data_IF_012660705121
#
_entry.id   IF_012660705121
#
_cell.length_a   1.000
_cell.length_b   1.000
_cell.length_c   1.000
_cell.angle_alpha   90.00
_cell.angle_beta   90.00
_cell.angle_gamma   90.00
#
_symmetry.space_group_name_H-M   'P 1'
#
loop_
_entity.id
_entity.type
_entity.pdbx_description
1 polymer ?
#
# COMPACT_ATOMS: atom_id res chain seq x y z
N UNK A 1 -0.22 -21.36 26.42
CA UNK A 1 0.21 -21.72 25.23
C UNK A 1 -0.39 -20.41 24.98
N UNK A 2 0.66 -19.71 24.84
CA UNK A 2 0.12 -18.25 24.28
C UNK A 2 1.47 -17.55 23.51
N UNK A 3 1.91 -18.31 22.60
CA UNK A 3 2.74 -17.45 21.22
C UNK A 3 2.29 -17.74 20.24
N UNK A 4 1.72 -17.92 19.72
CA UNK A 4 1.26 -17.41 18.40
C UNK A 4 0.77 -16.27 18.28
N UNK A 5 1.73 -14.80 18.35
CA UNK A 5 1.97 -14.13 17.91
C UNK A 5 1.76 -14.01 16.34
N UNK A 6 0.34 -13.12 16.80
CA UNK A 6 -0.37 -13.09 15.39
C UNK A 6 0.89 -12.29 14.73
N UNK A 7 1.77 -12.53 13.59
CA UNK A 7 2.51 -11.85 12.81
C UNK A 7 1.56 -11.46 11.65
N UNK A 8 0.05 -10.78 11.88
CA UNK A 8 -0.22 -9.53 10.98
C UNK A 8 0.24 -8.86 10.44
N UNK A 9 1.20 -8.30 11.07
CA UNK A 9 1.74 -7.21 10.34
C UNK A 9 3.34 -7.47 10.25
N UNK A 10 3.99 -8.08 9.26
CA UNK A 10 5.12 -8.17 8.98
C UNK A 10 5.78 -7.00 9.16
N UNK A 11 6.98 -6.89 9.98
CA UNK A 11 8.26 -5.15 9.65
C UNK A 11 9.24 -5.40 8.73
N UNK A 12 8.76 -4.92 7.94
CA UNK A 12 10.61 -4.44 7.38
C UNK A 12 11.92 -3.96 7.99
N UNK A 13 12.78 -4.53 8.24
CA UNK A 13 13.80 -3.31 8.75
C UNK A 13 14.70 -2.57 7.26
N UNK A 14 14.79 -0.84 7.81
CA UNK A 14 15.58 -0.39 7.35
C UNK A 14 16.81 -0.03 8.19
N UNK A 15 18.27 0.12 7.60
CA UNK A 15 19.40 0.30 8.32
C UNK A 15 19.97 1.81 7.52
N UNK A 16 19.74 2.99 8.13
CA UNK A 16 20.58 3.91 7.01
C UNK A 16 21.75 4.71 7.78
N UNK A 17 22.62 4.28 7.18
CA UNK A 17 24.03 4.88 7.86
C UNK A 17 24.41 6.57 7.34
N UNK A 18 24.74 7.63 8.40
CA UNK A 18 24.78 8.98 7.67
C UNK A 18 25.98 9.04 8.76
N UNK A 19 26.30 10.31 8.19
CA UNK A 19 26.94 11.50 8.34
C UNK A 19 26.64 12.69 9.20
N UNK A 20 26.78 13.39 9.65
CA UNK A 20 25.59 14.37 10.33
C UNK A 20 26.89 15.53 9.92
N UNK A 21 26.45 16.74 9.18
CA UNK A 21 26.99 17.91 9.26
C UNK A 21 25.98 18.61 9.77
N UNK A 22 26.59 19.90 10.80
CA UNK A 22 25.90 21.81 10.84
C UNK A 22 25.28 22.02 9.64
N UNK A 23 24.22 22.43 9.39
CA UNK A 23 23.26 23.05 8.88
C UNK A 23 23.97 24.70 8.74
N UNK A 24 24.36 25.19 7.38
CA UNK A 24 24.91 26.44 7.46
C UNK A 24 23.52 27.64 7.90
N UNK A 25 23.81 28.87 8.32
CA UNK A 25 23.05 29.54 8.41
C UNK A 25 22.15 30.38 7.79
N UNK A 26 22.44 29.98 6.07
CA UNK A 26 21.83 29.99 4.50
C UNK A 26 20.16 28.73 4.67
N UNK A 27 20.80 27.54 4.97
CA UNK A 27 19.79 26.56 4.90
C UNK A 27 18.94 26.48 5.84
N UNK A 28 19.26 27.12 7.20
CA UNK A 28 18.88 27.16 8.33
C UNK A 28 17.32 27.79 8.30
N UNK A 29 17.38 28.76 7.31
CA UNK A 29 16.00 29.94 7.62
C UNK A 29 14.97 28.74 6.22
N UNK A 30 15.79 28.50 5.15
CA UNK A 30 14.96 27.41 4.19
C UNK A 30 13.67 26.67 5.05
N UNK A 31 15.05 26.05 5.66
CA UNK A 31 14.41 24.52 6.22
C UNK A 31 13.34 24.58 8.13
N UNK A 32 13.81 25.55 8.62
CA UNK A 32 12.79 26.65 9.65
C UNK A 32 11.58 26.63 8.89
N UNK A 33 11.00 27.05 7.96
CA UNK A 33 10.22 27.21 7.22
C UNK A 33 9.52 25.76 7.18
N UNK A 34 10.17 24.96 6.32
CA UNK A 34 9.53 23.55 5.80
C UNK A 34 9.08 22.76 7.06
N UNK A 35 9.95 23.07 8.25
CA UNK A 35 9.31 22.25 9.68
C UNK A 35 8.27 23.23 10.57
N UNK A 36 8.01 24.17 9.91
CA UNK A 36 6.69 24.72 10.23
C UNK A 36 5.60 24.88 9.40
N UNK A 37 4.78 23.92 9.67
CA UNK A 37 3.72 23.39 9.69
C UNK A 37 2.57 24.02 10.02
N UNK A 38 2.29 25.02 9.06
CA UNK A 38 0.74 25.87 9.48
C UNK A 38 -0.45 24.87 9.47
N UNK A 39 -0.39 24.53 11.12
CA UNK A 39 -1.72 24.49 11.41
C UNK A 39 -1.64 24.47 12.89
N UNK A 40 -2.19 25.39 13.24
CA UNK A 40 -2.59 25.42 14.45
C UNK A 40 -4.06 25.87 14.89
N UNK A 41 -5.29 25.28 14.16
CA UNK A 41 -6.71 25.42 14.90
C UNK A 41 -6.29 24.36 16.12
N UNK A 42 -7.12 24.88 16.98
CA UNK A 42 -6.77 24.12 18.58
C UNK A 42 -7.51 22.77 18.45
N UNK A 43 -7.10 21.92 18.70
CA UNK A 43 -7.55 21.17 19.92
C UNK A 43 -6.86 19.47 19.37
N UNK A 44 -6.50 18.93 20.53
CA UNK A 44 -6.36 17.74 20.94
C UNK A 44 -4.88 17.04 19.58
N UNK A 45 -3.82 17.08 20.64
CA UNK A 45 -3.19 15.57 21.53
C UNK A 45 -2.05 15.59 21.98
N UNK A 46 -1.76 15.45 22.98
CA UNK A 46 -1.12 15.25 24.15
C UNK A 46 0.59 14.30 23.58
N UNK A 47 1.27 15.07 23.14
CA UNK A 47 2.62 14.89 22.94
C UNK A 47 3.80 14.92 24.33
N UNK A 48 3.29 14.00 25.04
CA UNK A 48 4.08 14.16 26.29
C UNK A 48 5.53 13.46 26.03
N UNK A 49 6.65 14.16 26.52
CA UNK A 49 8.24 13.47 26.12
C UNK A 49 8.66 13.33 24.75
N UNK A 50 9.64 14.43 24.83
CA UNK A 50 10.47 14.78 23.37
C UNK A 50 9.74 16.45 23.15
N UNK A 51 11.16 17.31 23.82
CA UNK A 51 11.08 18.45 23.07
C UNK A 51 10.25 18.90 21.85
N UNK A 52 8.98 20.07 21.75
CA UNK A 52 8.40 20.18 20.52
C UNK A 52 9.46 21.40 20.19
N UNK A 53 9.95 21.48 19.12
CA UNK A 53 10.90 22.18 18.47
C UNK A 53 10.25 23.69 18.18
N UNK A 54 9.51 24.53 19.16
CA UNK A 54 9.02 25.69 18.58
C UNK A 54 9.95 26.48 18.03
N UNK A 55 10.34 26.63 16.71
CA UNK A 55 10.95 27.66 16.27
C UNK A 55 9.90 29.07 16.02
N UNK A 56 9.72 29.37 17.23
CA UNK A 56 8.72 30.38 17.43
C UNK A 56 9.36 31.79 17.32
N UNK A 57 9.21 32.65 16.10
CA UNK A 57 10.01 34.00 15.61
C UNK A 57 9.19 34.78 16.11
N UNK A 58 9.38 34.68 17.84
CA UNK A 58 8.57 35.85 18.51
C UNK A 58 9.92 36.40 18.62
N UNK A 59 10.36 37.58 18.50
CA UNK A 59 11.57 38.19 19.36
C UNK A 59 11.10 38.75 20.61
N UNK A 60 11.75 37.71 21.60
CA UNK A 60 11.90 38.08 22.67
C UNK A 60 12.76 37.14 23.60
N UNK A 61 14.13 37.53 24.12
CA UNK A 61 15.04 37.05 24.33
C UNK A 61 15.09 35.77 25.39
N UNK A 62 15.01 34.49 24.85
CA UNK A 62 15.28 32.99 25.07
C UNK A 62 14.68 31.84 24.79
N UNK A 63 15.08 31.52 23.55
CA UNK A 63 14.73 30.30 22.58
C UNK A 63 16.65 29.54 22.54
N UNK A 64 16.17 28.58 23.21
CA UNK A 64 17.18 27.32 23.36
C UNK A 64 17.79 27.42 22.39
N UNK A 65 18.79 27.13 21.20
CA UNK A 65 19.44 27.55 20.01
C UNK A 65 19.49 26.06 19.62
N UNK A 66 18.66 25.41 19.28
CA UNK A 66 18.36 24.16 18.73
C UNK A 66 19.57 24.14 17.12
N UNK A 67 20.56 23.39 16.90
CA UNK A 67 20.74 23.28 15.97
C UNK A 67 20.45 22.24 15.11
N UNK A 68 20.50 22.58 13.94
CA UNK A 68 19.19 21.60 12.74
C UNK A 68 21.05 21.08 12.01
N UNK A 69 21.01 19.99 11.82
CA UNK A 69 21.98 19.03 11.22
C UNK A 69 21.35 18.35 10.17
N UNK A 70 21.97 18.64 9.06
CA UNK A 70 21.82 17.68 7.78
C UNK A 70 22.42 16.37 7.80
N UNK A 71 21.68 15.40 7.22
CA UNK A 71 22.19 13.87 6.95
C UNK A 71 22.55 13.93 6.05
N UNK A 72 24.12 13.17 5.37
CA UNK A 72 24.74 13.17 4.59
C UNK A 72 24.17 11.48 4.44
N UNK A 73 23.90 10.52 3.84
CA UNK A 73 23.67 8.92 3.96
C UNK A 73 24.78 8.84 3.14
N UNK A 74 25.33 7.80 3.57
CA UNK A 74 26.21 7.33 3.54
C UNK A 74 25.92 5.35 2.68
N UNK A 75 25.47 5.00 3.66
CA UNK A 75 24.58 3.35 3.41
C UNK A 75 23.43 3.28 3.87
N UNK A 76 22.33 2.42 2.53
CA UNK A 76 21.19 2.25 2.85
C UNK A 76 20.97 0.69 2.65
N UNK A 77 20.61 -0.36 3.94
CA UNK A 77 20.29 -1.24 3.89
C UNK A 77 18.72 -1.94 4.07
N UNK A 78 18.52 -3.12 3.18
CA UNK A 78 17.22 -3.32 3.93
C UNK A 78 17.18 -4.69 4.26
N UNK A 79 16.50 -4.96 5.15
CA UNK A 79 16.34 -5.73 5.53
C UNK A 79 14.78 -6.34 5.92
N UNK A 80 14.28 -7.78 5.13
CA UNK A 80 13.01 -8.43 5.19
C UNK A 80 13.37 -9.26 6.37
N UNK A 81 12.09 -9.83 6.98
CA UNK A 81 12.26 -10.92 7.72
C UNK A 81 12.00 -12.50 7.70
N UNK A 82 12.10 -12.39 6.05
CA UNK A 82 12.43 -13.72 5.71
C UNK A 82 14.30 -13.85 5.29
N UNK A 83 14.91 -12.97 5.81
CA UNK A 83 16.36 -13.12 6.01
C UNK A 83 16.90 -12.78 4.54
N UNK A 84 16.34 -11.95 3.59
CA UNK A 84 17.01 -10.95 2.51
C UNK A 84 17.78 -10.18 3.19
N UNK A 85 18.92 -9.81 2.87
CA UNK A 85 19.69 -8.00 2.72
C UNK A 85 19.80 -7.76 1.49
N UNK A 86 19.28 -6.75 0.93
CA UNK A 86 19.92 -5.52 -0.11
C UNK A 86 20.61 -4.10 0.49
N UNK A 87 21.37 -4.43 -0.52
CA UNK A 87 22.15 -3.14 -0.03
C UNK A 87 21.83 -1.78 -1.62
N UNK A 88 21.60 -0.52 -1.34
CA UNK A 88 20.48 0.12 -1.84
C UNK A 88 21.47 1.19 -2.31
N UNK A 89 21.52 1.70 -3.64
CA UNK A 89 22.53 2.38 -4.48
C UNK A 89 21.87 3.94 -4.03
N UNK A 90 22.94 4.41 -3.42
CA UNK A 90 22.30 5.86 -3.39
C UNK A 90 22.02 7.01 -4.15
N UNK A 91 22.75 6.37 -5.39
CA UNK A 91 21.84 7.31 -6.77
C UNK A 91 20.26 6.98 -7.16
N UNK A 92 20.11 5.23 -6.92
CA UNK A 92 18.79 4.65 -7.27
C UNK A 92 18.05 5.49 -6.42
N UNK A 93 18.22 5.53 -4.93
CA UNK A 93 17.68 6.09 -3.72
C UNK A 93 17.32 7.62 -4.13
N UNK A 94 18.64 8.47 -4.75
CA UNK A 94 18.49 9.65 -5.05
C UNK A 94 17.20 10.22 -6.24
N UNK A 95 17.52 9.08 -6.87
CA UNK A 95 16.62 9.08 -8.39
C UNK A 95 15.07 8.71 -8.05
N UNK A 96 14.85 7.89 -6.62
CA UNK A 96 13.68 7.39 -6.31
C UNK A 96 12.54 8.34 -5.95
N UNK A 97 11.43 8.40 -6.53
CA UNK A 97 10.51 9.14 -6.00
C UNK A 97 9.67 8.45 -5.46
N UNK A 98 9.17 9.02 -4.12
CA UNK A 98 7.80 8.14 -3.48
C UNK A 98 6.97 7.68 -3.89
N UNK A 99 6.43 6.63 -4.12
CA UNK A 99 4.70 6.16 -4.48
C UNK A 99 3.94 6.95 -3.88
N UNK A 100 2.67 7.14 -5.48
CA UNK A 100 1.71 8.60 -5.15
C UNK A 100 0.60 8.09 -4.35
N UNK A 101 0.81 6.94 -3.84
CA UNK A 101 -0.17 6.28 -2.73
C UNK A 101 0.79 6.28 -1.26
N UNK A 102 1.72 6.57 -1.39
CA UNK A 102 2.55 6.90 0.33
C UNK A 102 1.94 7.26 1.16
N UNK A 103 1.27 8.65 0.89
CA UNK A 103 0.46 9.40 2.11
C UNK A 103 -1.16 8.90 2.56
N UNK A 104 -1.49 8.35 1.31
CA UNK A 104 -2.96 7.90 1.48
C UNK A 104 -3.17 6.49 2.13
N UNK A 105 -1.80 5.14 2.26
CA UNK A 105 -1.55 4.13 2.23
C UNK A 105 -2.38 3.58 3.92
N UNK A 106 -2.24 4.82 4.87
CA UNK A 106 -2.84 4.63 6.10
C UNK A 106 -4.53 4.56 6.38
N UNK A 107 -4.64 5.49 5.85
CA UNK A 107 -6.20 6.21 5.74
C UNK A 107 -6.95 4.61 4.46
N UNK A 108 -6.29 4.31 3.28
CA UNK A 108 -7.06 3.34 2.47
C UNK A 108 -7.11 1.67 3.37
N UNK A 109 -5.86 1.25 4.07
CA UNK A 109 -6.08 0.37 5.23
C UNK A 109 -7.05 0.25 6.51
N UNK A 110 -7.07 1.67 6.79
CA UNK A 110 -8.33 2.03 7.95
C UNK A 110 -9.67 1.87 7.55
N UNK A 111 -9.85 2.61 6.42
CA UNK A 111 -11.36 2.41 5.70
C UNK A 111 -11.29 0.84 4.85
N UNK A 112 -10.56 0.22 4.37
CA UNK A 112 -10.51 -1.39 4.50
C UNK A 112 -10.62 -2.20 5.88
N UNK A 113 -10.27 -1.91 6.74
CA UNK A 113 -10.53 -2.89 7.99
C UNK A 113 -11.81 -2.80 9.01
N UNK A 114 -12.23 -1.01 8.32
CA UNK A 114 -13.60 -0.23 8.96
C UNK A 114 -14.69 -1.08 8.32
N UNK A 115 -14.58 -2.08 7.01
CA UNK A 115 -15.37 -2.36 6.13
C UNK A 115 -15.78 -4.17 6.54
N UNK A 116 -15.11 -4.31 7.47
CA UNK A 116 -15.22 -5.52 8.14
C UNK A 116 -15.41 -6.67 7.49
N UNK A 117 -16.41 -7.77 8.00
CA UNK A 117 -15.45 -9.14 7.92
C UNK A 117 -15.88 -9.25 6.05
N UNK A 118 -16.56 -8.65 5.27
CA UNK A 118 -16.56 -8.73 3.90
C UNK A 118 -15.33 -8.90 3.38
N UNK A 119 -14.57 -8.01 3.52
CA UNK A 119 -13.40 -7.58 3.22
C UNK A 119 -11.96 -8.89 3.18
N UNK A 120 -11.87 -9.48 4.29
CA UNK A 120 -11.22 -10.55 4.31
C UNK A 120 -12.66 -12.01 3.76
N UNK A 121 -13.65 -12.11 3.72
CA UNK A 121 -13.99 -13.03 2.79
C UNK A 121 -13.39 -12.99 1.51
N UNK A 122 -13.48 -11.78 0.97
CA UNK A 122 -12.98 -11.21 -0.54
C UNK A 122 -11.56 -11.84 -0.89
N UNK A 123 -10.65 -11.64 0.43
CA UNK A 123 -9.65 -11.93 0.23
C UNK A 123 -9.43 -12.97 0.10
N UNK A 124 -10.14 -14.38 0.86
CA UNK A 124 -9.77 -15.65 0.94
C UNK A 124 -10.18 -15.86 -0.12
N UNK A 125 -11.09 -15.74 -0.53
CA UNK A 125 -11.76 -16.04 -2.16
C UNK A 125 -10.71 -15.54 -3.36
N UNK A 126 -10.25 -14.57 -3.14
CA UNK A 126 -8.90 -14.31 -4.12
C UNK A 126 -7.97 -14.74 -4.19
N UNK A 127 -7.65 -15.55 -3.14
CA UNK A 127 -6.32 -16.04 -2.69
C UNK A 127 -6.38 -17.65 -3.18
N UNK A 128 -7.83 -18.23 -2.95
CA UNK A 128 -8.36 -19.57 -3.33
C UNK A 128 -8.62 -19.66 -5.01
N UNK A 129 -8.84 -18.39 -5.87
CA UNK A 129 -8.55 -18.56 -7.06
C UNK A 129 -7.26 -17.93 -7.89
N UNK A 130 -6.03 -17.87 -6.93
CA UNK A 130 -4.78 -18.35 -7.29
C UNK A 130 -4.57 -19.72 -6.89
N UNK A 131 -5.15 -20.39 -6.74
CA UNK A 131 -4.65 -21.35 -6.14
C UNK A 131 -3.98 -21.86 -4.36
N UNK A 132 -4.28 -20.53 -3.98
CA UNK A 132 -4.00 -21.13 -2.37
C UNK A 132 -4.81 -21.23 -1.03
N UNK A 133 -4.48 -22.09 -0.81
CA UNK A 133 -5.51 -22.19 0.27
C UNK A 133 -5.03 -21.45 1.40
N UNK A 134 -5.84 -20.96 2.13
CA UNK A 134 -6.12 -19.96 3.43
C UNK A 134 -7.08 -20.29 4.25
N UNK A 135 -6.38 -20.01 5.65
CA UNK A 135 -7.05 -19.95 6.81
C UNK A 135 -7.29 -18.78 6.84
N UNK A 136 -7.01 -17.77 6.77
CA UNK A 136 -6.88 -16.22 6.94
C UNK A 136 -6.13 -15.61 5.68
N UNK A 137 -6.75 -13.94 5.80
CA UNK A 137 -6.20 -13.93 4.50
C UNK A 137 -6.42 -11.60 5.30
N UNK A 138 -5.48 -10.97 4.91
CA UNK A 138 -5.45 -9.74 6.06
C UNK A 138 -4.61 -8.65 4.84
N UNK A 139 -5.20 -7.68 4.36
CA UNK A 139 -4.11 -6.72 4.11
C UNK A 139 -3.12 -5.91 4.57
N UNK A 140 -2.01 -6.16 4.19
CA UNK A 140 -1.01 -5.56 4.58
C UNK A 140 -0.26 -4.23 4.36
N UNK A 141 -0.19 -4.45 2.88
CA UNK A 141 -0.09 -2.93 2.05
C UNK A 141 -0.70 -2.40 0.77
N UNK A 142 -0.37 -1.84 0.44
CA UNK A 142 -0.85 -1.20 -0.96
C UNK A 142 0.07 -0.24 -1.36
N UNK A 143 0.46 -0.06 -2.70
CA UNK A 143 1.04 1.08 -3.45
C UNK A 143 0.30 1.42 -4.57
N UNK A 144 1.20 2.14 -5.77
CA UNK A 144 0.53 2.49 -6.95
C UNK A 144 0.09 1.14 -8.12
N UNK A 145 1.07 0.18 -7.60
CA UNK A 145 1.30 -1.16 -8.36
C UNK A 145 0.22 -2.42 -7.81
N UNK A 146 0.02 -2.55 -6.91
CA UNK A 146 -0.69 -3.43 -6.42
C UNK A 146 -1.04 -3.56 -4.73
N UNK A 147 -1.14 -4.38 -4.04
CA UNK A 147 -1.40 -4.82 -3.05
C UNK A 147 -1.19 -6.11 -2.17
N UNK A 148 -0.64 -5.96 -0.86
CA UNK A 148 0.03 -6.90 -0.33
C UNK A 148 -1.02 -7.61 0.87
N UNK A 149 -1.06 -8.97 0.39
CA UNK A 149 -2.30 -9.71 1.42
C UNK A 149 -1.29 -10.50 2.47
N UNK A 150 -1.18 -10.74 3.83
CA UNK A 150 -0.67 -11.47 4.41
C UNK A 150 -1.64 -12.68 4.50
N UNK A 151 -1.28 -14.35 3.99
CA UNK A 151 -1.91 -15.22 4.26
C UNK A 151 -1.32 -16.13 5.37
N UNK A 152 -2.52 -16.72 6.11
CA UNK A 152 -2.14 -17.77 7.20
C UNK A 152 -2.63 -19.51 6.98
N UNK A 153 -1.90 -20.22 6.90
CA UNK A 153 -2.57 -21.99 6.58
C UNK A 153 -1.45 -22.49 7.58
N UNK A 154 -2.74 -22.90 8.33
CA UNK A 154 -2.15 -23.78 9.99
C UNK A 154 -1.07 -22.57 10.24
N UNK A 155 0.13 -23.58 10.22
CA UNK A 155 0.94 -22.64 11.52
C UNK A 155 1.86 -21.23 10.10
N UNK A 156 2.11 -21.58 9.40
CA UNK A 156 2.68 -20.84 8.26
C UNK A 156 1.86 -19.51 7.98
N UNK A 157 2.47 -18.36 7.92
CA UNK A 157 2.27 -16.68 7.39
C UNK A 157 2.98 -16.43 6.41
N UNK A 158 2.69 -16.35 5.40
CA UNK A 158 3.49 -15.70 4.03
C UNK A 158 2.20 -14.36 3.36
N UNK A 159 3.79 -13.90 2.96
CA UNK A 159 2.73 -12.36 2.41
C UNK A 159 2.75 -12.47 0.73
N UNK A 160 2.02 -12.49 -0.02
CA UNK A 160 1.11 -12.79 -1.35
C UNK A 160 1.32 -11.43 -2.04
N UNK A 161 1.60 -10.98 -3.24
CA UNK A 161 1.85 -9.69 -4.06
C UNK A 161 0.48 -10.36 -4.87
N UNK A 162 -0.47 -9.42 -4.66
CA UNK A 162 -1.44 -9.14 -5.95
C UNK A 162 -1.23 -7.66 -6.88
N UNK A 163 -0.35 -7.97 -7.90
CA UNK A 163 -0.48 -6.61 -8.51
C UNK A 163 -1.70 -6.15 -9.49
N UNK A 164 -1.94 -4.98 -9.66
CA UNK A 164 -2.86 -4.02 -10.15
C UNK A 164 -2.43 -4.54 -11.72
N UNK A 165 -3.49 -4.28 -12.75
CA UNK A 165 -3.04 -4.40 -14.06
C UNK A 165 -2.79 -3.06 -14.87
N UNK A 166 -2.75 -2.11 -14.29
CA UNK A 166 -2.70 -0.98 -14.52
C UNK A 166 -1.94 -0.16 -13.27
N UNK A 167 -0.83 0.61 -13.18
CA UNK A 167 -0.10 1.52 -12.34
C UNK A 167 -1.94 2.54 -11.82
N UNK A 168 -1.60 2.61 -10.68
CA UNK A 168 -3.11 3.13 -9.66
C UNK A 168 -1.98 4.92 -10.05
N UNK A 169 -2.73 5.77 -10.51
CA UNK A 169 -2.28 7.49 -9.97
C UNK A 169 -2.86 8.26 -9.33
N UNK A 170 -3.76 7.53 -8.61
CA UNK A 170 -4.49 8.06 -7.05
C UNK A 170 -5.08 7.06 -6.35
N UNK A 171 -5.57 7.71 -5.32
CA UNK A 171 -6.03 6.74 -4.16
C UNK A 171 -7.52 6.06 -4.65
N UNK A 172 -8.13 6.96 -5.56
CA UNK A 172 -9.51 6.27 -5.98
C UNK A 172 -9.27 5.44 -6.87
N UNK A 173 -8.37 5.56 -7.98
CA UNK A 173 -8.28 4.92 -9.04
C UNK A 173 -7.70 3.38 -8.06
N UNK A 174 -6.32 3.57 -7.22
CA UNK A 174 -6.03 2.24 -6.41
C UNK A 174 -7.37 1.51 -5.71
N UNK A 175 -8.34 2.32 -4.94
CA UNK A 175 -9.34 1.56 -4.56
C UNK A 175 -10.25 0.98 -5.68
N UNK A 176 -10.55 1.31 -6.67
CA UNK A 176 -11.29 0.76 -7.95
C UNK A 176 -10.31 -0.21 -8.01
N UNK A 177 -9.58 -0.32 -8.14
CA UNK A 177 -8.05 -1.70 -8.55
C UNK A 177 -8.61 -2.73 -7.49
N UNK A 178 -8.77 -2.07 -6.37
CA UNK A 178 -8.45 -2.99 -5.60
C UNK A 178 -9.77 -3.77 -5.64
N UNK A 179 -11.41 -3.37 -5.52
CA UNK A 179 -12.57 -3.48 -5.60
C UNK A 179 -12.78 -4.44 -6.57
N UNK A 180 -12.33 -4.19 -7.66
CA UNK A 180 -12.34 -5.06 -9.36
C UNK A 180 -11.68 -6.62 -8.64
N UNK A 181 -10.72 -6.16 -7.80
CA UNK A 181 -9.70 -7.06 -7.74
C UNK A 181 -10.64 -8.69 -6.66
N UNK A 182 -11.19 -8.06 -5.91
CA UNK A 182 -11.53 -8.60 -4.85
C UNK A 182 -13.12 -8.77 -4.58
N UNK A 183 -13.96 -8.25 -5.69
CA UNK A 183 -14.88 -8.32 -6.52
C UNK A 183 -15.27 -8.37 -7.81
N UNK A 184 -14.81 -9.18 -8.72
CA UNK A 184 -15.11 -9.42 -10.56
C UNK A 184 -16.54 -9.32 -10.26
N UNK A 185 -16.81 -8.59 -11.13
CA UNK A 185 -18.52 -8.53 -11.75
C UNK A 185 -18.44 -10.28 -12.50
N UNK A 186 -19.28 -10.64 -12.05
CA UNK A 186 -19.82 -12.15 -12.74
C UNK A 186 -19.80 -12.21 -14.15
N UNK A 187 -18.94 -12.50 -15.18
CA UNK A 187 -19.19 -12.46 -16.13
C UNK A 187 -20.38 -12.98 -16.94
N UNK A 188 -21.09 -12.63 -16.47
CA UNK A 188 -22.84 -12.97 -17.64
C UNK A 188 -22.36 -13.81 -18.36
N UNK A 189 -22.34 -15.46 -18.24
CA UNK A 189 -22.08 -16.41 -19.33
C UNK A 189 -23.83 -16.16 -20.31
N UNK A 190 -22.84 -15.24 -21.70
CA UNK A 190 -23.98 -15.42 -22.76
C UNK A 190 -24.57 -16.67 -22.77
N UNK A 191 -25.15 -17.62 -22.85
CA UNK A 191 -25.87 -18.75 -23.31
C UNK A 191 -26.12 -18.40 -24.81
N UNK A 192 -24.94 -18.82 -25.71
CA UNK A 192 -25.06 -18.98 -26.85
C UNK A 192 -26.46 -20.00 -26.83
N UNK A 193 -28.08 -19.34 -27.41
CA UNK A 193 -28.97 -20.10 -27.48
C UNK A 193 -28.44 -20.63 -28.97
N UNK A 194 -28.55 -22.43 -28.60
CA UNK A 194 -28.85 -23.08 -29.84
C UNK A 194 -30.02 -22.89 -30.63
N UNK A 195 -29.96 -21.60 -31.37
CA UNK A 195 -31.42 -21.75 -32.58
C UNK A 195 -31.46 -22.56 -33.44
N UNK A 196 -32.05 -24.06 -33.29
CA UNK A 196 -32.66 -24.97 -34.57
C UNK A 196 -32.45 -24.39 -35.46
N UNK A 197 -32.34 -24.26 -36.42
CA UNK A 197 -32.24 -24.53 -37.63
C UNK A 197 -32.47 -25.78 -38.34
N UNK A 198 -33.23 -26.46 -38.13
CA UNK A 198 -33.90 -27.70 -38.86
C UNK A 198 -34.97 -26.91 -39.60
N UNK A 199 -34.53 -26.90 -40.60
CA UNK A 199 -35.94 -27.00 -42.10
C UNK A 199 -35.56 -26.67 -42.79
N UNK A 200 -35.12 -27.45 -44.01
CA UNK A 200 -35.07 -27.51 -45.48
C UNK A 200 -35.50 -28.89 -46.10
N UNK A 201 -36.60 -29.45 -45.64
CA UNK A 201 -37.52 -30.38 -46.54
C UNK A 201 -37.90 -29.86 -47.74
N UNK A 202 -37.27 -30.62 -49.04
CA UNK A 202 -37.30 -29.91 -50.17
C UNK A 202 -38.18 -31.54 -50.39
N UNK A 203 -39.82 -30.87 -50.66
CA UNK A 203 -40.53 -32.05 -51.74
C UNK A 203 -40.05 -32.27 -53.27
N UNK A 204 -39.57 -32.84 -53.71
CA UNK A 204 -40.01 -33.35 -55.15
C UNK A 204 -40.76 -34.65 -54.97
N UNK A 205 -41.90 -34.00 -55.72
CA UNK A 205 -43.03 -35.13 -56.40
C UNK A 205 -42.36 -34.60 -57.65
N UNK A 206 -42.62 -35.72 -58.90
CA UNK A 206 -43.02 -35.35 -60.22
C UNK A 206 -44.63 -35.94 -60.80
N UNK A 207 -45.17 -35.25 -61.01
CA UNK A 207 -45.73 -36.02 -62.83
C UNK A 207 -46.31 -34.84 -63.46
N UNK A 208 -46.74 -34.20 -64.06
CA UNK A 208 -47.74 -34.68 -65.69
C UNK A 208 -48.31 -33.13 -65.41
N UNK A 209 -48.56 -32.05 -66.28
CA UNK A 209 -49.24 -31.92 -67.99
C UNK A 209 -48.48 -31.03 -68.59
#
# INVERSE_FOLDING_TARGET
MEYCRKMDHPSNGVSIMVCLRPSFADEESHLKRSFHCEDSDGYYSDWKDGEILSFSSKSDGSSSGSTLHRWEISRIELFSLYGSQSVVSLQDFQDAEPDVLAHSTSAILEHFSGKGSRCNVALKALCKKKGLHVEGANLVGIDSLGMDVRIFSGVEARTHRFPFKVRATCEVAAQKQMHQLLFPRSRRKKFRSHEDELGDSKSQFSSCN
#
